data_IF_542198669684
#
_entry.id   IF_542198669684
#
_cell.length_a   1.000
_cell.length_b   1.000
_cell.length_c   1.000
_cell.angle_alpha   90.00
_cell.angle_beta   90.00
_cell.angle_gamma   90.00
#
_symmetry.space_group_name_H-M   'P 1'
#
loop_
_entity.id
_entity.type
_entity.pdbx_description
1 polymer ?
#
# COMPACT_ATOMS: atom_id res chain seq x y z
N UNK A 1 5.32 -39.85 -3.80
CA UNK A 1 5.19 -38.47 -2.97
C UNK A 1 4.57 -37.48 -3.47
N UNK A 2 3.47 -37.05 -2.97
CA UNK A 2 2.74 -35.92 -3.31
C UNK A 2 3.48 -34.56 -2.34
N UNK A 3 4.16 -33.90 -3.54
CA UNK A 3 3.99 -32.28 -2.68
C UNK A 3 2.70 -31.78 -2.66
N UNK A 4 2.13 -31.22 -1.24
CA UNK A 4 1.07 -30.39 -1.43
C UNK A 4 1.76 -29.12 -0.89
N UNK A 5 2.47 -28.47 -2.20
CA UNK A 5 2.60 -27.23 -1.85
C UNK A 5 0.86 -26.43 -1.75
N UNK A 6 0.73 -25.95 -0.56
CA UNK A 6 0.13 -25.33 -0.23
C UNK A 6 0.06 -24.26 -0.62
N UNK A 7 -0.88 -23.63 -1.87
CA UNK A 7 -0.91 -22.24 -2.44
C UNK A 7 -1.30 -21.61 -1.98
N UNK A 8 0.01 -21.33 -1.14
CA UNK A 8 -0.03 -19.35 -0.12
C UNK A 8 -0.08 -18.69 -1.51
N UNK A 9 -0.96 -17.67 -1.79
CA UNK A 9 -0.75 -16.13 -2.62
C UNK A 9 0.49 -15.79 -2.47
N UNK A 10 1.39 -15.56 -3.16
CA UNK A 10 2.95 -14.99 -3.38
C UNK A 10 3.03 -13.28 -1.89
N UNK A 11 3.73 -13.40 -1.58
CA UNK A 11 4.29 -11.66 -1.02
C UNK A 11 4.05 -10.39 -1.83
N UNK A 12 3.12 -9.83 -1.82
CA UNK A 12 3.28 -8.71 -2.48
C UNK A 12 4.72 -7.81 -1.91
N UNK A 13 5.58 -7.01 -2.87
CA UNK A 13 6.34 -6.08 -2.80
C UNK A 13 5.73 -4.52 -2.78
N UNK A 14 6.17 -3.90 -1.87
CA UNK A 14 5.94 -2.52 -1.38
C UNK A 14 6.92 -1.44 -1.69
N UNK A 15 6.51 -0.05 -2.56
CA UNK A 15 7.53 0.73 -2.37
C UNK A 15 7.06 1.87 -2.45
N UNK A 16 7.64 3.25 -2.61
CA UNK A 16 7.15 4.20 -2.56
C UNK A 16 7.76 5.39 -3.27
N UNK A 17 6.86 6.53 -3.70
CA UNK A 17 8.23 8.12 -4.05
C UNK A 17 7.54 9.25 -3.70
N UNK A 18 8.05 10.08 -3.12
CA UNK A 18 9.37 9.91 -2.85
C UNK A 18 9.57 9.26 -2.09
N UNK A 19 10.87 8.58 -1.91
CA UNK A 19 11.66 7.70 -0.59
C UNK A 19 12.10 8.83 0.45
N UNK A 20 12.19 7.96 1.75
CA UNK A 20 12.32 8.75 2.66
C UNK A 20 11.19 9.31 3.46
N UNK A 21 12.26 10.24 3.46
CA UNK A 21 11.03 11.45 4.50
C UNK A 21 10.62 12.64 3.32
N UNK A 22 9.17 13.06 3.60
CA UNK A 22 8.46 14.31 2.94
C UNK A 22 8.37 15.43 3.77
N UNK A 23 8.40 16.16 3.08
CA UNK A 23 8.20 17.49 3.84
C UNK A 23 6.01 17.44 3.71
N UNK A 24 5.72 18.15 4.59
CA UNK A 24 4.01 18.57 5.05
C UNK A 24 3.66 19.50 3.83
N UNK A 25 2.68 18.77 2.88
CA UNK A 25 1.57 19.08 2.00
C UNK A 25 2.31 18.76 0.97
N UNK A 26 3.50 17.84 0.89
CA UNK A 26 4.11 16.85 -0.59
C UNK A 26 3.10 15.73 -0.92
N UNK A 27 2.96 15.47 -1.66
CA UNK A 27 2.27 13.98 -2.33
C UNK A 27 3.32 13.03 -2.51
N UNK A 28 2.92 12.00 -1.88
CA UNK A 28 3.02 10.59 -2.11
C UNK A 28 3.13 9.58 -2.71
N UNK A 29 3.34 8.92 -3.53
CA UNK A 29 2.58 7.69 -4.09
C UNK A 29 3.48 6.40 -3.40
N UNK A 30 2.72 5.34 -2.93
CA UNK A 30 2.96 4.47 -2.41
C UNK A 30 2.09 2.93 -3.74
N UNK A 31 3.50 2.28 -4.14
CA UNK A 31 3.14 1.07 -4.99
C UNK A 31 3.32 -0.03 -4.68
N UNK A 32 2.06 -0.85 -4.63
CA UNK A 32 2.08 -2.31 -4.18
C UNK A 32 2.50 -2.99 -5.45
N UNK A 33 3.27 -4.33 -5.87
CA UNK A 33 3.41 -5.09 -6.85
C UNK A 33 3.02 -6.47 -6.40
N UNK A 34 2.52 -7.45 -6.91
CA UNK A 34 2.61 -8.90 -7.17
C UNK A 34 2.94 -9.64 -8.37
N UNK A 35 3.68 -11.07 -8.06
CA UNK A 35 4.29 -11.18 -9.58
C UNK A 35 3.15 -12.28 -9.93
N UNK A 36 2.03 -12.59 -8.75
CA UNK A 36 0.26 -13.14 -9.03
C UNK A 36 -0.60 -12.65 -9.93
N UNK A 37 -1.10 -13.28 -10.92
CA UNK A 37 -1.79 -12.56 -12.12
C UNK A 37 -3.17 -11.84 -10.69
N UNK A 38 -3.39 -11.06 -10.79
CA UNK A 38 -4.52 -10.58 -9.84
C UNK A 38 -5.76 -9.68 -10.94
N UNK A 39 -6.19 -10.49 -11.92
CA UNK A 39 -7.55 -10.25 -12.52
C UNK A 39 -8.68 -10.66 -11.65
N UNK A 40 -9.35 -9.34 -11.41
CA UNK A 40 -10.50 -9.10 -10.91
C UNK A 40 -10.36 -9.03 -8.67
N UNK A 41 -8.54 -9.09 -8.65
CA UNK A 41 -8.65 -8.57 -7.54
C UNK A 41 -8.29 -7.04 -6.71
N UNK A 42 -7.64 -6.87 -5.42
CA UNK A 42 -7.82 -5.80 -4.89
C UNK A 42 -6.37 -5.91 -4.06
N UNK A 43 -5.99 -4.79 -4.43
CA UNK A 43 -4.38 -4.32 -3.38
C UNK A 43 -5.13 -3.48 -2.05
N UNK A 44 -5.00 -3.61 -0.81
CA UNK A 44 -5.06 -3.19 -0.07
C UNK A 44 -3.75 -2.35 1.19
N UNK A 45 -3.78 -1.10 1.07
CA UNK A 45 -2.63 -0.42 1.89
C UNK A 45 -2.75 -0.06 3.03
N UNK A 46 -2.28 -0.69 4.19
CA UNK A 46 -2.94 -0.83 5.62
C UNK A 46 -1.54 0.23 6.48
N UNK A 47 -1.87 1.13 6.90
CA UNK A 47 -0.95 1.69 8.59
C UNK A 47 -0.59 0.68 9.37
N UNK A 48 0.72 0.05 10.12
CA UNK A 48 0.69 -0.97 10.69
C UNK A 48 0.28 -0.16 12.29
N UNK A 49 -0.17 0.69 12.60
CA UNK A 49 -0.89 1.42 13.44
C UNK A 49 -2.08 2.31 13.38
N UNK A 50 -3.27 2.75 13.75
CA UNK A 50 -4.25 3.22 13.67
C UNK A 50 -5.17 2.04 12.68
N UNK A 51 -6.14 2.77 12.33
CA UNK A 51 -7.42 2.45 11.35
C UNK A 51 -7.44 3.10 9.84
N UNK A 52 -6.15 3.73 9.52
CA UNK A 52 -5.89 3.85 8.14
C UNK A 52 -6.01 1.95 7.33
N UNK A 53 -6.62 2.61 6.55
CA UNK A 53 -6.67 1.02 5.27
C UNK A 53 -7.55 2.00 4.19
N UNK A 54 -6.66 1.38 2.96
CA UNK A 54 -6.94 2.12 1.22
C UNK A 54 -7.40 1.29 0.57
N UNK A 55 -8.40 0.48 -0.47
CA UNK A 55 -8.17 -0.41 -1.11
C UNK A 55 -8.26 0.34 -2.54
N UNK A 56 -7.74 -0.41 -3.65
CA UNK A 56 -7.31 -0.26 -5.33
C UNK A 56 -7.33 -1.65 -6.26
N UNK A 57 -8.51 -1.62 -7.38
CA UNK A 57 -8.47 -2.30 -8.14
C UNK A 57 -7.32 -1.84 -8.65
N UNK A 58 -6.32 -3.41 -8.97
CA UNK A 58 -5.27 -2.50 -10.12
C UNK A 58 -6.01 -2.96 -11.14
N UNK A 59 -4.98 -2.23 -12.39
CA UNK A 59 -5.08 -2.87 -13.97
C UNK A 59 -4.19 -3.78 -14.30
N UNK A 60 -3.62 -4.31 -13.51
CA UNK A 60 -2.71 -5.03 -13.53
C UNK A 60 -2.33 -6.01 -12.36
N UNK A 61 -1.05 -5.81 -12.16
CA UNK A 61 -0.22 -7.09 -10.94
C UNK A 61 -0.01 -5.85 -10.02
N UNK A 62 -0.06 -4.92 -10.38
CA UNK A 62 0.31 -3.42 -9.36
C UNK A 62 -1.13 -2.53 -9.18
N UNK A 63 -0.53 -1.80 -8.29
CA UNK A 63 -1.66 -0.96 -7.56
C UNK A 63 -0.73 0.53 -7.11
N UNK A 64 -1.59 1.32 -7.50
CA UNK A 64 -0.83 2.94 -6.81
C UNK A 64 -1.71 3.79 -5.83
N UNK A 65 -1.42 3.89 -4.70
CA UNK A 65 -2.39 4.83 -3.92
C UNK A 65 -1.69 6.06 -3.93
N UNK A 66 -2.17 7.21 -3.95
CA UNK A 66 -1.46 8.27 -3.69
C UNK A 66 -2.14 9.31 -2.78
N UNK A 67 -1.25 9.35 -1.60
CA UNK A 67 -1.37 10.29 -0.40
C UNK A 67 -1.47 11.59 -1.01
N UNK A 68 -2.17 12.36 -1.02
CA UNK A 68 -2.16 14.21 -1.44
C UNK A 68 -1.79 15.08 -0.09
N UNK A 69 -0.95 15.60 -0.16
CA UNK A 69 -0.70 16.70 0.52
C UNK A 69 -0.43 16.07 2.10
N UNK A 70 0.31 15.42 2.58
CA UNK A 70 0.34 14.86 3.36
C UNK A 70 0.69 15.18 4.44
N UNK A 71 0.66 14.70 6.17
CA UNK A 71 0.02 15.77 6.92
C UNK A 71 1.07 14.83 8.73
N UNK A 72 0.95 15.30 9.52
CA UNK A 72 1.46 14.73 10.12
C UNK A 72 0.62 13.46 10.93
N UNK A 73 -0.95 12.86 10.61
CA UNK A 73 -1.37 12.19 10.13
C UNK A 73 -1.03 11.10 9.64
N UNK A 74 -0.37 11.12 8.42
CA UNK A 74 0.06 10.04 7.74
C UNK A 74 1.54 9.45 8.11
N UNK A 75 1.99 10.50 8.62
CA UNK A 75 3.63 9.55 9.49
C UNK A 75 3.59 8.09 9.92
N UNK A 76 4.35 7.43 9.51
CA UNK A 76 4.28 5.85 9.96
C UNK A 76 4.00 4.90 9.04
N UNK A 77 4.30 3.37 9.71
CA UNK A 77 4.53 2.56 8.76
C UNK A 77 3.57 1.54 8.12
N UNK A 78 3.87 1.31 6.83
CA UNK A 78 2.47 0.83 5.85
C UNK A 78 3.38 -0.11 5.37
N UNK A 79 2.15 -1.20 5.16
CA UNK A 79 2.00 -2.69 4.18
C UNK A 79 1.40 -2.80 3.42
N UNK A 80 1.24 -3.58 2.22
CA UNK A 80 0.76 -3.72 1.41
C UNK A 80 0.13 -5.20 1.82
N UNK A 81 -1.32 -6.08 1.29
CA UNK A 81 -1.96 -6.85 0.80
C UNK A 81 -2.92 -6.79 -0.34
N UNK A 82 -3.28 -7.91 -1.08
CA UNK A 82 -3.89 -8.14 -1.91
C UNK A 82 -4.81 -9.16 -1.87
N UNK A 83 -6.56 -9.32 -2.35
CA UNK A 83 -7.43 -10.23 -2.03
C UNK A 83 -7.60 -10.36 -3.44
N UNK A 84 -7.52 -12.26 -3.90
CA UNK A 84 -8.49 -12.26 -5.01
C UNK A 84 -9.56 -13.64 -5.18
N UNK A 85 -10.42 -13.52 -5.86
CA UNK A 85 -11.68 -14.45 -5.55
C UNK A 85 -10.76 -15.53 -6.72
N UNK A 86 -11.03 -16.41 -6.01
CA UNK A 86 -10.55 -17.63 -6.78
C UNK A 86 -11.97 -18.76 -6.28
N UNK A 87 -12.36 -19.69 -7.71
CA UNK A 87 -13.51 -20.17 -7.53
C UNK A 87 -14.95 -20.12 -6.53
N UNK A 88 -15.20 -18.64 -6.41
CA UNK A 88 -16.12 -17.63 -5.53
C UNK A 88 -15.54 -17.79 -3.96
N UNK A 89 -14.28 -18.10 -3.69
CA UNK A 89 -13.94 -17.56 -2.48
C UNK A 89 -12.59 -16.52 -2.38
N UNK A 90 -12.72 -15.86 -1.96
CA UNK A 90 -11.55 -14.95 -1.23
C UNK A 90 -10.58 -15.08 -0.47
N UNK A 91 -9.43 -15.15 -1.03
CA UNK A 91 -8.12 -15.33 -0.76
C UNK A 91 -7.10 -14.47 -0.75
N UNK A 92 -6.39 -14.16 0.71
CA UNK A 92 -6.10 -13.14 1.09
C UNK A 92 -4.37 -13.32 1.09
N UNK A 93 -3.15 -12.51 0.40
CA UNK A 93 -1.74 -12.47 0.50
C UNK A 93 -1.46 -12.48 1.77
N UNK A 94 -0.11 -12.82 2.21
CA UNK A 94 0.59 -12.39 2.89
C UNK A 94 0.62 -10.84 3.08
N UNK A 95 1.42 -10.33 4.23
CA UNK A 95 1.55 -8.86 4.10
C UNK A 95 2.90 -8.41 3.21
N UNK A 96 3.03 -7.82 2.97
CA UNK A 96 4.61 -7.29 2.05
C UNK A 96 5.30 -6.98 3.28
N UNK A 97 6.78 -6.99 2.92
CA UNK A 97 7.60 -5.66 4.20
C UNK A 97 6.90 -4.66 4.17
N UNK A 98 7.75 -3.74 5.63
CA UNK A 98 6.82 -2.25 5.67
C UNK A 98 7.77 -0.97 5.05
N UNK A 99 7.04 -0.11 4.79
CA UNK A 99 7.91 0.73 4.47
C UNK A 99 7.52 1.83 5.58
N UNK A 100 8.35 2.94 5.63
CA UNK A 100 7.80 3.83 6.84
C UNK A 100 8.26 5.47 6.08
N UNK A 101 6.88 6.24 5.92
CA UNK A 101 6.94 7.59 5.46
C UNK A 101 6.77 8.25 6.80
N UNK A 102 8.30 9.30 7.13
CA UNK A 102 8.35 10.56 7.77
C UNK A 102 7.92 12.00 7.65
N UNK A 103 7.22 13.02 7.96
CA UNK A 103 6.60 14.03 7.60
C UNK A 103 7.65 14.90 8.58
N UNK A 104 7.91 15.52 7.82
CA UNK A 104 8.65 17.16 8.26
C UNK A 104 8.45 18.26 8.24
N UNK A 105 8.65 19.37 8.63
CA UNK A 105 8.49 20.48 8.10
C UNK A 105 7.38 21.61 8.85
N UNK A 106 6.17 22.33 8.70
CA UNK A 106 5.43 23.30 9.34
C UNK A 106 4.38 23.14 8.46
N UNK A 107 3.20 23.41 8.97
CA UNK A 107 2.03 24.12 8.22
C UNK A 107 2.44 25.78 7.75
N UNK A 108 3.04 25.95 6.19
CA UNK A 108 3.22 27.38 5.96
C UNK A 108 1.98 28.01 5.55
N UNK A 109 1.62 28.93 6.93
CA UNK A 109 0.07 29.68 6.54
C UNK A 109 0.49 30.83 5.94
N UNK A 110 0.07 29.57 4.52
CA UNK A 110 -0.44 31.02 3.37
C UNK A 110 -1.43 31.97 3.92
N UNK A 111 -1.26 33.04 4.33
CA UNK A 111 -2.24 34.16 4.56
C UNK A 111 -3.27 33.94 3.11
N UNK A 112 -4.05 33.80 3.12
CA UNK A 112 -5.16 33.85 1.36
C UNK A 112 -4.95 35.29 1.05
N UNK A 113 -4.54 35.12 -0.06
CA UNK A 113 -4.76 36.85 -0.33
C UNK A 113 -5.79 37.59 -0.51
#
# INVERSE_FOLDING_TARGET
MQLFISESLPMPSISMNPAGGVTWGQDVRIMCLTTAELLGGTFILKKTSGSFRETQVPSSNSATFSLLKVNFDHDGSYQCQYEKNISGQTFTSPLSNSITLLVSGSQTRHPNP
#
